data_IF_712290541062
#
_entry.id   IF_712290541062
#
_cell.length_a   1.000
_cell.length_b   1.000
_cell.length_c   1.000
_cell.angle_alpha   90.00
_cell.angle_beta   90.00
_cell.angle_gamma   90.00
#
_symmetry.space_group_name_H-M   'P 1'
#
loop_
_entity.id
_entity.type
_entity.pdbx_description
1 polymer ?
#
# COMPACT_ATOMS: atom_id res chain seq x y z
N UNK A 1 -14.21 20.07 -14.04
CA UNK A 1 -14.20 19.04 -13.54
C UNK A 1 -12.97 18.06 -14.21
N UNK A 2 -12.93 17.43 -14.15
CA UNK A 2 -11.91 16.26 -15.12
C UNK A 2 -12.79 15.55 -15.80
N UNK A 3 -12.65 14.77 -16.78
CA UNK A 3 -13.75 14.71 -17.49
C UNK A 3 -13.29 13.04 -18.11
N UNK A 4 -14.38 12.02 -17.54
CA UNK A 4 -13.76 10.67 -18.01
C UNK A 4 -14.57 9.92 -19.25
N UNK A 5 -14.12 9.40 -20.29
CA UNK A 5 -14.10 8.98 -21.59
C UNK A 5 -14.12 7.29 -21.57
N UNK A 6 -14.82 6.87 -21.97
CA UNK A 6 -14.71 5.46 -22.37
C UNK A 6 -14.50 5.60 -24.11
N UNK A 7 -13.88 3.99 -24.21
CA UNK A 7 -13.65 3.61 -25.86
C UNK A 7 -14.39 4.21 -26.88
N UNK A 8 -15.38 3.84 -27.04
CA UNK A 8 -15.89 4.73 -28.13
C UNK A 8 -15.84 6.26 -28.31
N UNK A 9 -15.66 7.25 -27.08
CA UNK A 9 -15.57 8.11 -27.77
C UNK A 9 -14.18 8.39 -27.77
N UNK A 10 -12.98 7.67 -27.95
CA UNK A 10 -11.44 8.19 -27.88
C UNK A 10 -10.95 9.27 -28.77
N UNK A 11 -12.06 9.11 -29.83
CA UNK A 11 -11.61 10.28 -30.81
C UNK A 11 -11.68 12.35 -30.67
N UNK A 12 -12.87 11.71 -29.70
CA UNK A 12 -13.28 13.08 -29.48
C UNK A 12 -12.21 13.50 -27.83
N UNK A 13 -11.50 12.81 -27.48
CA UNK A 13 -10.67 13.33 -26.42
C UNK A 13 -9.61 14.30 -26.74
N UNK A 14 -9.65 15.40 -26.45
CA UNK A 14 -8.87 16.43 -26.67
C UNK A 14 -7.45 16.22 -26.45
N UNK A 15 -6.19 16.44 -27.11
CA UNK A 15 -5.11 16.46 -27.00
C UNK A 15 -4.47 17.53 -26.10
N UNK A 16 -4.72 18.22 -25.79
CA UNK A 16 -4.06 19.48 -24.77
C UNK A 16 -4.38 19.53 -23.22
N UNK A 17 -5.60 18.95 -22.89
CA UNK A 17 -5.93 19.07 -21.57
C UNK A 17 -5.66 17.31 -20.71
N UNK A 18 -5.73 17.51 -19.37
CA UNK A 18 -5.41 16.20 -18.64
C UNK A 18 -7.00 15.66 -19.19
N UNK A 19 -7.06 14.29 -19.59
CA UNK A 19 -8.37 13.50 -19.88
C UNK A 19 -8.34 11.92 -18.79
N UNK A 20 -9.67 11.40 -18.72
CA UNK A 20 -9.89 9.73 -18.52
C UNK A 20 -9.98 9.33 -19.12
N UNK A 21 -9.86 8.18 -19.16
CA UNK A 21 -10.20 7.23 -20.72
C UNK A 21 -10.30 6.10 -19.87
N UNK A 22 -11.87 5.51 -19.29
CA UNK A 22 -12.23 4.47 -19.04
C UNK A 22 -11.66 3.24 -19.97
N UNK A 23 -10.80 2.03 -19.60
CA UNK A 23 -10.75 0.97 -20.76
C UNK A 23 -10.72 -0.58 -20.36
N UNK A 24 -11.18 -1.52 -21.08
CA UNK A 24 -10.42 -2.59 -20.45
C UNK A 24 -9.20 -3.09 -21.01
N UNK A 25 -8.38 -4.02 -20.30
CA UNK A 25 -7.39 -4.76 -21.15
C UNK A 25 -7.36 -5.33 -22.63
N UNK A 26 -8.44 -5.48 -23.22
CA UNK A 26 -8.53 -6.71 -24.41
C UNK A 26 -8.72 -5.23 -25.28
N UNK A 27 -9.42 -4.08 -24.98
CA UNK A 27 -9.38 -3.37 -25.89
C UNK A 27 -8.05 -2.37 -26.85
N UNK A 28 -8.47 -2.29 -28.03
CA UNK A 28 -6.95 -2.46 -28.76
C UNK A 28 -6.93 -0.80 -29.18
N UNK A 29 -6.38 0.33 -28.35
CA UNK A 29 -6.13 1.24 -28.24
C UNK A 29 -4.71 2.48 -28.33
N UNK A 30 -3.88 1.05 -28.50
CA UNK A 30 -2.49 1.85 -28.10
C UNK A 30 -2.35 2.46 -29.48
N UNK A 31 -2.57 2.77 -30.37
CA UNK A 31 -2.21 3.56 -31.46
C UNK A 31 -2.75 4.89 -31.09
N UNK A 32 -3.87 4.77 -30.68
CA UNK A 32 -4.63 6.28 -30.23
C UNK A 32 -3.96 6.81 -29.13
N UNK A 33 -3.37 6.03 -28.40
CA UNK A 33 -3.39 6.44 -26.73
C UNK A 33 -1.86 7.20 -27.13
N UNK A 34 -0.87 6.59 -28.35
CA UNK A 34 0.28 7.31 -28.39
C UNK A 34 0.24 8.94 -28.79
N UNK A 35 -0.93 9.19 -29.64
CA UNK A 35 -1.74 10.88 -30.19
C UNK A 35 -1.96 11.40 -29.01
N UNK A 36 -2.45 10.76 -27.60
CA UNK A 36 -2.76 11.04 -26.49
C UNK A 36 -2.06 11.61 -25.05
N UNK A 37 -0.92 12.62 -25.28
CA UNK A 37 0.35 12.32 -23.88
C UNK A 37 -0.65 12.35 -22.94
N UNK A 38 -1.68 13.24 -22.47
CA UNK A 38 -2.16 14.04 -21.52
C UNK A 38 -3.33 13.00 -20.88
N UNK A 39 -3.52 12.27 -21.52
CA UNK A 39 -4.67 11.03 -21.20
C UNK A 39 -4.44 10.27 -20.10
N UNK A 40 -5.11 9.82 -19.02
CA UNK A 40 -4.41 9.05 -17.65
C UNK A 40 -5.37 8.04 -18.18
N UNK A 41 -5.19 6.83 -18.17
CA UNK A 41 -5.82 5.29 -18.32
C UNK A 41 -6.73 4.66 -16.83
N UNK A 42 -7.79 4.61 -17.28
CA UNK A 42 -8.54 4.01 -16.15
C UNK A 42 -8.95 2.79 -16.67
N UNK A 43 -7.63 1.83 -16.72
CA UNK A 43 -7.45 0.20 -16.71
C UNK A 43 -8.51 -0.49 -16.07
N UNK A 44 -9.50 -1.62 -16.59
CA UNK A 44 -10.38 -2.09 -16.07
C UNK A 44 -10.30 -3.85 -16.42
N UNK A 45 -10.78 -4.42 -15.91
CA UNK A 45 -10.88 -6.05 -16.29
C UNK A 45 -12.06 -6.74 -15.69
N UNK A 46 -12.78 -7.79 -16.25
CA UNK A 46 -14.04 -8.26 -15.52
C UNK A 46 -13.61 -10.09 -16.07
N UNK A 47 -11.99 -10.20 -15.97
CA UNK A 47 -11.51 -11.50 -15.72
C UNK A 47 -11.15 -12.07 -14.40
N UNK A 48 -11.82 -12.75 -13.90
CA UNK A 48 -11.66 -13.91 -12.23
C UNK A 48 -9.75 -13.60 -11.97
N UNK A 49 -9.15 -13.89 -12.79
CA UNK A 49 -7.96 -13.55 -12.97
C UNK A 49 -7.26 -11.89 -13.28
N UNK A 50 -7.60 -11.29 -12.74
CA UNK A 50 -7.23 -9.73 -12.79
C UNK A 50 -5.68 -9.46 -13.00
N UNK A 51 -4.86 -9.95 -11.77
CA UNK A 51 -3.71 -9.68 -12.31
C UNK A 51 -2.67 -10.11 -13.94
N UNK A 52 -2.90 -11.08 -14.11
CA UNK A 52 -2.46 -11.61 -15.47
C UNK A 52 -2.72 -10.68 -16.65
N UNK A 53 -4.20 -10.50 -16.86
CA UNK A 53 -5.12 -9.87 -17.56
C UNK A 53 -4.60 -7.94 -17.78
N UNK A 54 -4.56 -7.43 -16.45
CA UNK A 54 -4.00 -6.08 -16.52
C UNK A 54 -2.51 -6.23 -16.67
N UNK A 55 -1.62 -7.06 -15.79
CA UNK A 55 -0.20 -7.08 -16.50
C UNK A 55 0.09 -7.41 -18.18
N UNK A 56 -0.86 -8.02 -18.85
CA UNK A 56 -0.25 -7.88 -19.93
C UNK A 56 -0.83 -6.61 -20.93
N UNK A 57 -1.92 -5.70 -20.27
CA UNK A 57 -2.20 -4.57 -20.74
C UNK A 57 -0.53 -3.40 -20.73
N UNK A 58 0.12 -3.36 -19.65
CA UNK A 58 0.92 -2.91 -18.97
C UNK A 58 2.24 -3.43 -20.00
N UNK A 59 2.14 -4.86 -20.39
CA UNK A 59 3.57 -4.83 -21.48
C UNK A 59 3.53 -4.51 -22.31
N UNK A 60 2.22 -4.75 -23.47
CA UNK A 60 1.99 -4.03 -24.44
C UNK A 60 2.22 -2.70 -24.51
N UNK A 61 1.77 -1.80 -23.78
CA UNK A 61 2.01 -0.51 -23.29
C UNK A 61 3.46 -0.09 -23.66
N UNK A 62 4.10 -1.25 -22.94
CA UNK A 62 5.72 -0.92 -22.33
C UNK A 62 6.70 -1.08 -23.93
N UNK A 63 5.99 -2.62 -24.98
CA UNK A 63 6.23 -2.68 -25.90
C UNK A 63 5.91 -1.43 -27.10
N UNK A 64 5.12 -0.95 -26.83
CA UNK A 64 4.69 0.43 -27.65
C UNK A 64 5.25 1.68 -27.32
N UNK A 65 5.78 1.84 -26.50
CA UNK A 65 5.99 2.73 -25.58
C UNK A 65 5.53 3.71 -25.34
N UNK A 66 4.48 3.17 -24.82
CA UNK A 66 3.04 4.16 -24.16
C UNK A 66 3.55 4.54 -22.88
N UNK A 67 3.48 5.92 -22.50
CA UNK A 67 3.78 6.21 -21.55
C UNK A 67 2.70 6.53 -20.35
N UNK A 68 1.24 6.78 -21.04
CA UNK A 68 0.19 7.42 -19.87
C UNK A 68 0.04 7.14 -18.93
N UNK A 69 0.05 7.89 -17.68
CA UNK A 69 -0.31 7.61 -16.22
C UNK A 69 -1.46 6.17 -16.17
N UNK A 70 -1.74 5.19 -15.63
CA UNK A 70 -2.50 4.01 -15.13
C UNK A 70 -3.19 4.03 -14.16
N UNK A 71 -4.47 4.51 -13.86
CA UNK A 71 -5.01 3.86 -12.58
C UNK A 71 -5.56 2.30 -12.69
N UNK A 72 -5.30 1.88 -11.66
CA UNK A 72 -6.05 0.27 -12.05
C UNK A 72 -7.22 0.64 -11.11
N UNK A 73 -8.28 -0.06 -11.86
CA UNK A 73 -9.84 0.07 -11.18
C UNK A 73 -10.32 -1.24 -11.12
N UNK A 74 -10.62 -1.69 -9.89
CA UNK A 74 -11.74 -2.79 -9.57
C UNK A 74 -12.78 -2.64 -8.95
N UNK A 75 -13.79 -3.44 -9.08
CA UNK A 75 -15.19 -3.70 -8.66
C UNK A 75 -15.27 -5.05 -7.69
N UNK A 76 -15.66 -4.64 -6.12
CA UNK A 76 -15.83 -6.04 -5.67
C UNK A 76 -17.55 -5.47 -4.92
N UNK A 77 -18.35 -6.12 -5.94
CA UNK A 77 -19.63 -5.36 -5.65
C UNK A 77 -20.61 -6.85 -4.69
N UNK A 78 -19.73 -7.58 -4.67
CA UNK A 78 -20.68 -9.44 -3.97
C UNK A 78 -19.38 -9.90 -2.83
N UNK A 79 -18.71 -9.31 -1.95
CA UNK A 79 -17.67 -9.83 -1.55
C UNK A 79 -17.73 -9.52 -0.32
N UNK A 80 -17.38 -10.44 0.95
CA UNK A 80 -17.31 -9.63 2.34
C UNK A 80 -15.97 -8.81 2.04
N UNK A 81 -15.92 -8.16 3.75
CA UNK A 81 -14.85 -7.44 4.37
C UNK A 81 -13.80 -7.96 4.01
N UNK A 82 -13.68 -9.20 4.08
CA UNK A 82 -12.16 -10.08 4.55
C UNK A 82 -11.54 -10.22 2.96
N UNK A 83 -12.74 -11.12 2.12
CA UNK A 83 -12.66 -11.52 0.51
C UNK A 83 -12.57 -10.09 0.06
N UNK A 84 -12.73 -8.95 0.35
CA UNK A 84 -12.59 -7.66 -0.70
C UNK A 84 -11.31 -7.38 -0.31
N UNK A 85 -10.81 -7.03 0.66
CA UNK A 85 -9.17 -6.84 1.16
C UNK A 85 -8.45 -8.04 0.59
N UNK A 86 -8.43 -9.06 1.13
CA UNK A 86 -7.38 -10.22 0.15
C UNK A 86 -7.17 -10.04 -1.63
N UNK A 87 -8.82 -10.07 -2.24
CA UNK A 87 -8.98 -9.86 -4.22
C UNK A 87 -8.26 -8.70 -4.08
N UNK A 88 -8.47 -7.30 -3.78
CA UNK A 88 -7.74 -6.32 -3.61
C UNK A 88 -6.33 -6.22 -3.78
N UNK A 89 -5.77 -6.62 -2.49
CA UNK A 89 -4.13 -6.63 -2.63
C UNK A 89 -3.78 -7.65 -3.07
N UNK A 90 -4.73 -8.43 -3.70
CA UNK A 90 -3.70 -9.95 -4.81
C UNK A 90 -3.91 -9.11 -6.27
N UNK A 91 -5.19 -8.58 -6.39
CA UNK A 91 -5.53 -8.01 -8.11
C UNK A 91 -4.44 -6.91 -8.39
N UNK A 92 -3.98 -6.07 -7.23
CA UNK A 92 -3.86 -4.65 -7.34
C UNK A 92 -2.37 -4.38 -7.06
N UNK A 93 -1.76 -5.05 -5.65
CA UNK A 93 -0.74 -5.07 -5.01
C UNK A 93 0.38 -5.27 -5.82
N UNK A 94 -0.17 -6.55 -6.17
CA UNK A 94 1.05 -7.53 -7.17
C UNK A 94 1.55 -6.80 -8.18
N UNK A 95 0.72 -6.11 -9.19
CA UNK A 95 0.92 -5.02 -10.02
C UNK A 95 2.05 -3.65 -9.25
N UNK A 96 1.55 -3.35 -8.57
CA UNK A 96 2.30 -2.26 -7.43
C UNK A 96 3.61 -2.17 -7.01
N UNK A 97 3.48 -3.89 -6.98
CA UNK A 97 5.08 -4.38 -6.26
C UNK A 97 5.80 -4.46 -7.25
N UNK A 98 5.38 -4.90 -8.95
CA UNK A 98 5.92 -4.68 -9.75
C UNK A 98 6.36 -3.15 -10.41
N UNK A 99 5.84 -2.55 -9.85
CA UNK A 99 6.23 -0.78 -10.31
C UNK A 99 4.80 -0.58 -11.42
N UNK A 100 3.55 -1.21 -11.37
CA UNK A 100 3.02 -1.30 -12.68
C UNK A 100 1.84 -0.51 -11.82
N UNK A 101 1.23 0.59 -12.51
CA UNK A 101 0.25 1.37 -12.17
C UNK A 101 1.00 3.07 -11.28
N UNK A 102 0.13 3.95 -11.90
CA UNK A 102 0.11 5.02 -10.82
C UNK A 102 -1.09 5.31 -10.10
N UNK A 103 -2.11 4.96 -10.20
CA UNK A 103 -2.81 4.80 -9.12
C UNK A 103 -4.12 3.65 -8.75
N UNK A 104 -4.66 3.73 -7.62
CA UNK A 104 -6.02 2.46 -7.58
C UNK A 104 -6.94 3.19 -7.33
N UNK A 105 -7.89 2.55 -7.92
CA UNK A 105 -9.16 2.98 -7.54
C UNK A 105 -10.67 1.67 -7.62
N UNK A 106 -10.71 1.61 -6.43
CA UNK A 106 -11.44 0.15 -5.57
C UNK A 106 -12.98 0.66 -5.54
N UNK A 107 -14.14 0.28 -6.13
CA UNK A 107 -15.45 0.47 -5.98
C UNK A 107 -15.62 -0.86 -5.21
N UNK A 108 -16.89 -0.44 -4.18
CA UNK A 108 -17.21 -2.01 -3.37
C UNK A 108 -18.54 -1.29 -2.85
N UNK A 109 -19.57 -2.26 -2.56
CA UNK A 109 -20.62 -2.02 -1.69
C UNK A 109 -20.53 -1.16 -0.54
N UNK A 110 -19.24 -1.94 0.31
CA UNK A 110 -19.04 -1.19 1.40
C UNK A 110 -18.65 0.47 1.53
N UNK A 111 -18.64 0.90 2.34
CA UNK A 111 -18.50 2.52 2.57
C UNK A 111 -17.62 3.26 1.66
N UNK A 112 -17.52 4.35 1.40
CA UNK A 112 -15.98 5.05 0.71
C UNK A 112 -15.11 5.10 1.45
N UNK A 113 -15.07 5.04 2.78
CA UNK A 113 -14.38 4.85 4.01
C UNK A 113 -13.43 3.85 3.66
N UNK A 114 -13.97 2.30 3.56
CA UNK A 114 -13.24 1.12 3.83
C UNK A 114 -12.58 1.29 2.11
N UNK A 115 -12.94 1.37 1.12
CA UNK A 115 -12.97 1.67 -0.16
C UNK A 115 -11.28 2.10 -0.11
N UNK A 116 -11.53 3.88 0.69
CA UNK A 116 -9.98 4.26 0.39
C UNK A 116 -8.99 3.66 1.70
N UNK A 117 -9.33 2.82 2.80
CA UNK A 117 -8.73 2.48 3.82
C UNK A 117 -8.03 1.44 3.17
N UNK A 118 -8.58 0.40 1.90
CA UNK A 118 -8.29 -0.42 1.67
C UNK A 118 -7.34 -0.01 0.41
N UNK A 119 -7.39 0.55 -0.29
CA UNK A 119 -6.37 1.58 -1.83
C UNK A 119 -5.04 2.33 -0.79
N UNK A 120 -5.42 2.99 0.18
CA UNK A 120 -3.99 3.41 0.76
C UNK A 120 -2.75 2.22 1.67
N UNK A 121 -3.93 1.27 2.01
CA UNK A 121 -3.26 0.14 2.85
C UNK A 121 -2.65 -0.67 1.68
N UNK A 122 -2.91 -1.00 0.43
CA UNK A 122 -2.25 -1.55 -0.60
C UNK A 122 -0.81 -0.34 -1.30
N UNK A 123 -1.38 0.43 -1.49
CA UNK A 123 0.06 1.70 -1.21
C UNK A 123 1.01 1.83 -0.69
N UNK A 124 0.32 1.67 0.76
CA UNK A 124 1.54 1.49 1.54
C UNK A 124 1.93 0.03 1.89
N UNK A 125 2.02 -0.60 1.68
CA UNK A 125 2.20 -2.51 1.74
C UNK A 125 3.14 -2.48 0.60
N UNK A 126 2.64 -1.75 -0.58
CA UNK A 126 3.79 -2.16 -1.88
C UNK A 126 4.82 -1.01 -1.70
N UNK A 127 4.79 -0.28 -0.84
CA UNK A 127 5.88 1.49 -0.55
C UNK A 127 5.99 2.11 -1.46
N UNK A 128 4.76 2.11 -2.62
CA UNK A 128 4.36 3.22 -3.48
C UNK A 128 3.85 4.91 -2.73
N UNK A 129 3.50 4.49 -1.77
CA UNK A 129 2.70 5.79 -0.57
C UNK A 129 2.58 5.51 0.61
N UNK A 130 3.39 6.56 1.54
CA UNK A 130 3.09 5.67 2.90
C UNK A 130 2.42 6.99 3.54
N UNK A 131 1.31 6.53 3.94
CA UNK A 131 0.10 7.41 4.06
C UNK A 131 -0.31 7.28 6.12
N UNK A 132 0.78 6.25 6.61
CA UNK A 132 0.64 6.04 7.98
C UNK A 132 1.50 5.61 8.64
N UNK A 133 1.57 5.72 9.98
CA UNK A 133 3.14 4.93 10.33
C UNK A 133 3.29 3.42 10.42
N UNK A 134 4.86 3.08 9.97
CA UNK A 134 4.49 1.54 9.42
C UNK A 134 5.03 1.17 11.11
N UNK A 135 4.98 -0.23 11.57
CA UNK A 135 4.81 -1.09 13.00
C UNK A 135 5.73 -2.07 12.12
N UNK A 136 6.83 -2.38 13.19
CA UNK A 136 7.77 -3.65 12.73
C UNK A 136 7.38 -4.71 13.85
N UNK A 137 7.01 -5.64 14.04
CA UNK A 137 7.11 -6.29 15.44
C UNK A 137 7.14 -7.63 15.10
N UNK A 138 8.43 -8.24 16.15
CA UNK A 138 8.73 -9.84 16.08
C UNK A 138 7.30 -10.40 16.29
N UNK A 139 7.32 -11.31 15.50
CA UNK A 139 6.29 -12.48 15.96
C UNK A 139 6.31 -13.02 17.27
N UNK A 140 6.57 -12.77 18.28
CA UNK A 140 6.76 -13.17 19.93
C UNK A 140 7.42 -14.68 19.82
N UNK A 141 7.93 -14.84 21.14
CA UNK A 141 8.79 -16.15 21.12
C UNK A 141 8.81 -16.34 22.63
N UNK A 142 9.39 -17.62 22.84
CA UNK A 142 9.48 -17.56 24.55
C UNK A 142 10.29 -16.64 25.15
N UNK A 143 11.45 -16.27 24.32
CA UNK A 143 12.21 -15.14 24.78
C UNK A 143 11.54 -13.26 24.91
N UNK A 144 10.06 -13.21 24.79
CA UNK A 144 9.24 -11.99 24.69
C UNK A 144 9.53 -11.59 26.31
N UNK A 145 9.82 -10.68 26.34
CA UNK A 145 9.80 -10.06 28.18
C UNK A 145 8.43 -9.08 28.30
N UNK A 146 7.56 -9.33 27.54
CA UNK A 146 6.42 -7.79 28.02
C UNK A 146 5.46 -8.55 27.28
N UNK A 147 3.80 -8.09 27.25
CA UNK A 147 3.09 -8.41 26.27
C UNK A 147 3.06 -7.54 24.79
N UNK A 148 3.44 -8.29 24.38
CA UNK A 148 4.13 -7.36 22.69
C UNK A 148 2.80 -6.89 22.11
N UNK A 149 1.62 -7.84 22.02
CA UNK A 149 0.16 -7.06 21.71
C UNK A 149 -0.33 -5.50 22.37
N UNK A 150 -0.33 -5.70 23.66
CA UNK A 150 -0.77 -4.74 24.25
C UNK A 150 0.09 -3.53 23.93
N UNK A 151 1.37 -3.79 24.06
CA UNK A 151 2.42 -2.87 24.30
C UNK A 151 2.65 -2.38 22.72
N UNK A 152 2.27 -2.85 21.94
CA UNK A 152 1.87 -2.65 20.52
C UNK A 152 0.93 -1.71 19.95
N UNK A 153 -0.42 -2.22 20.73
CA UNK A 153 -1.39 -1.14 20.79
C UNK A 153 -1.33 0.46 21.58
N UNK A 154 -0.74 0.52 22.55
CA UNK A 154 -0.42 1.42 23.19
C UNK A 154 0.46 2.36 22.31
N UNK A 155 1.31 1.80 21.93
CA UNK A 155 2.70 2.39 21.26
C UNK A 155 1.35 3.32 19.75
N UNK A 156 0.96 1.99 18.99
CA UNK A 156 0.09 2.73 18.04
C UNK A 156 -0.90 3.97 18.39
N UNK A 157 -1.51 3.66 19.40
CA UNK A 157 -2.73 4.68 19.65
C UNK A 157 -2.05 6.06 19.72
N UNK A 158 -0.76 5.97 19.96
CA UNK A 158 0.13 7.31 20.33
C UNK A 158 0.94 7.81 19.41
N UNK A 159 1.10 7.04 18.09
CA UNK A 159 2.19 7.26 17.11
C UNK A 159 1.72 7.02 15.85
N UNK A 160 0.09 6.85 15.99
CA UNK A 160 -0.38 6.41 14.62
C UNK A 160 -0.34 7.78 13.42
N UNK A 161 -0.22 8.75 13.77
CA UNK A 161 -0.22 9.95 12.78
C UNK A 161 1.15 10.55 12.77
N UNK A 162 2.41 9.42 13.02
CA UNK A 162 3.35 10.17 12.39
C UNK A 162 3.73 9.50 11.07
N UNK A 163 3.27 9.98 9.81
CA UNK A 163 3.32 9.68 8.90
C UNK A 163 4.40 9.25 8.06
N UNK A 164 5.11 8.35 8.01
CA UNK A 164 6.42 7.92 6.90
C UNK A 164 7.06 7.47 7.79
N UNK A 165 6.84 7.02 9.78
CA UNK A 165 7.86 6.77 10.32
C UNK A 165 7.67 5.28 10.84
N UNK A 166 8.82 4.74 10.60
CA UNK A 166 8.61 3.27 11.30
C UNK A 166 9.24 2.79 12.54
N UNK A 167 8.09 1.87 13.35
CA UNK A 167 8.97 2.46 14.63
C UNK A 167 8.78 0.58 14.89
N UNK A 168 10.09 -0.01 15.09
CA UNK A 168 9.93 -1.48 15.51
C UNK A 168 10.06 -1.60 17.21
N UNK A 169 9.12 -3.06 17.56
CA UNK A 169 8.66 -3.26 18.85
C UNK A 169 8.86 -4.52 18.51
N UNK A 170 10.36 -4.79 19.18
CA UNK A 170 10.82 -6.43 19.65
C UNK A 170 10.63 -7.13 20.87
N UNK A 171 10.18 -8.17 21.35
CA UNK A 171 10.02 -8.73 22.52
C UNK A 171 11.37 -9.02 23.56
N UNK A 172 12.59 -8.94 22.51
CA UNK A 172 13.90 -8.94 23.56
C UNK A 172 15.06 -9.06 22.31
N UNK A 173 16.03 -8.70 23.14
CA UNK A 173 17.34 -7.76 22.45
C UNK A 173 18.23 -8.95 21.55
N UNK A 174 17.69 -10.25 21.44
CA UNK A 174 18.42 -10.98 20.76
C UNK A 174 18.77 -11.04 19.43
N UNK A 175 17.65 -11.15 18.97
CA UNK A 175 17.08 -10.81 16.72
C UNK A 175 16.38 -9.68 17.14
N UNK A 176 15.53 -8.41 18.19
CA UNK A 176 15.39 -7.17 17.93
C UNK A 176 16.07 -6.38 17.33
N UNK A 177 17.14 -5.81 17.55
CA UNK A 177 17.65 -5.25 16.71
C UNK A 177 18.47 -5.24 15.45
N UNK A 178 18.02 -6.57 14.57
CA UNK A 178 18.54 -7.00 13.15
C UNK A 178 17.50 -6.83 12.40
N UNK A 179 15.63 -7.47 13.52
CA UNK A 179 14.55 -7.54 12.71
C UNK A 179 14.08 -6.25 12.27
N UNK A 180 14.58 -4.78 13.53
CA UNK A 180 14.05 -3.71 13.03
C UNK A 180 15.29 -2.66 11.98
N UNK A 181 16.29 -3.36 11.95
CA UNK A 181 17.39 -2.66 10.99
C UNK A 181 17.43 -1.30 10.19
N UNK A 182 15.95 -1.13 9.77
CA UNK A 182 15.08 -0.62 8.55
C UNK A 182 14.16 0.59 9.45
N UNK A 183 14.15 0.45 10.60
CA UNK A 183 13.13 1.48 11.85
C UNK A 183 14.00 2.65 12.24
N UNK A 184 13.16 3.31 11.93
CA UNK A 184 13.32 4.88 12.49
C UNK A 184 13.66 5.31 13.92
N UNK A 185 12.71 4.42 15.24
CA UNK A 185 12.68 4.56 16.13
C UNK A 185 12.39 2.53 16.85
N UNK A 186 13.03 2.28 17.89
CA UNK A 186 12.79 0.77 18.04
C UNK A 186 12.43 1.12 19.80
N UNK A 187 11.30 -0.06 20.09
CA UNK A 187 11.16 -0.25 21.64
C UNK A 187 12.05 -1.81 21.83
N UNK A 188 12.43 -1.82 22.72
CA UNK A 188 13.19 -3.59 22.66
C UNK A 188 12.93 -4.23 24.20
N UNK A 189 12.99 -5.08 24.32
CA UNK A 189 12.95 -5.71 25.75
C UNK A 189 14.11 -6.52 25.92
N UNK A 190 14.52 -5.81 27.38
CA UNK A 190 16.20 -6.23 27.57
C UNK A 190 16.16 -7.12 28.74
N UNK A 191 15.28 -6.89 29.69
CA UNK A 191 15.12 -7.46 30.77
C UNK A 191 14.04 -7.81 31.13
N UNK A 192 13.11 -8.52 32.45
CA UNK A 192 11.91 -8.46 32.60
C UNK A 192 11.77 -7.09 33.11
N UNK A 193 10.79 -6.65 32.68
CA UNK A 193 9.83 -5.59 32.66
C UNK A 193 11.01 -4.24 32.51
N UNK A 194 12.15 -4.73 31.36
CA UNK A 194 13.15 -3.61 31.45
C UNK A 194 12.81 -3.77 29.56
N UNK A 195 13.24 -2.44 29.44
CA UNK A 195 13.17 -2.07 27.53
C UNK A 195 14.74 -1.21 27.19
N UNK A 196 14.57 -0.87 26.32
CA UNK A 196 16.06 -0.24 25.59
C UNK A 196 14.98 0.83 24.45
N UNK A 197 14.86 1.99 24.25
CA UNK A 197 15.02 2.51 22.74
C UNK A 197 16.03 3.04 22.25
N UNK A 198 15.68 2.97 20.91
CA UNK A 198 16.72 2.69 19.81
C UNK A 198 15.77 3.77 19.05
N UNK A 199 16.81 4.90 18.05
CA UNK A 199 16.64 6.05 17.15
C UNK A 199 17.41 4.95 16.23
N UNK A 200 16.85 4.39 15.20
CA UNK A 200 17.80 3.95 14.13
C UNK A 200 18.44 2.99 14.66
N UNK A 201 19.96 2.33 14.65
CA UNK A 201 20.23 1.40 14.92
C UNK A 201 20.79 1.58 16.58
N UNK A 202 20.97 2.72 16.57
CA UNK A 202 21.65 3.65 17.96
C UNK A 202 20.79 3.86 19.44
N UNK A 203 21.60 3.20 20.30
CA UNK A 203 20.39 3.15 21.67
C UNK A 203 20.33 4.18 22.51
N UNK A 204 19.32 5.11 22.31
CA UNK A 204 19.61 6.29 22.48
C UNK A 204 18.91 6.49 24.34
N UNK A 205 18.42 5.10 24.86
CA UNK A 205 18.08 5.16 26.89
C UNK A 205 17.92 3.64 26.56
N UNK A 206 18.47 2.78 28.15
CA UNK A 206 18.99 1.71 28.16
C UNK A 206 18.20 1.56 29.74
N UNK A 207 17.24 0.15 29.52
CA UNK A 207 17.18 -0.16 30.88
C UNK A 207 15.86 0.88 31.87
N UNK A 208 14.88 1.31 30.35
CA UNK A 208 13.86 2.15 31.34
C UNK A 208 12.95 0.74 31.75
N UNK A 209 12.42 0.81 32.39
CA UNK A 209 10.99 0.32 32.98
C UNK A 209 9.85 0.28 31.96
N UNK A 210 9.32 -0.27 31.68
CA UNK A 210 8.61 -0.81 29.99
C UNK A 210 6.68 0.05 30.74
N UNK A 211 6.63 0.27 31.97
CA UNK A 211 5.74 0.87 32.59
C UNK A 211 5.50 2.74 31.92
N UNK A 212 7.06 2.91 31.92
CA UNK A 212 7.75 4.07 32.07
C UNK A 212 7.65 4.72 30.00
N UNK A 213 7.46 3.92 29.77
CA UNK A 213 8.29 4.00 28.31
C UNK A 213 7.37 4.18 27.57
N UNK A 214 6.25 3.99 27.77
CA UNK A 214 4.88 4.30 26.13
C UNK A 214 3.93 5.44 27.47
N UNK A 215 4.81 6.66 28.07
CA UNK A 215 4.13 7.54 28.99
C UNK A 215 4.06 8.89 28.01
#
# INVERSE_FOLDING_TARGET
GLTLFNVSQIDFIPNNEITFLSCKYSDNIFERLKLLPKCIIVLETDNECAYASLRQFFIKCMEQKIFNPIIIKRAYNTLSVDDTLIYAATDIGALQIDGLGDGVWINTLHSNSFSNEISFGILQASRTRISKTEYISCPSCGRTLFDLQETTEKIRSRTDHLKGIKIGIMGCIVNGPGEMADADYGYVGTGPGLISLYKGQNVVEKNINAENAVA
#
